data_IF_412437765126
#
_entry.id   IF_412437765126
#
_cell.length_a   1.000
_cell.length_b   1.000
_cell.length_c   1.000
_cell.angle_alpha   90.00
_cell.angle_beta   90.00
_cell.angle_gamma   90.00
#
_symmetry.space_group_name_H-M   'P 1'
#
loop_
_entity.id
_entity.type
_entity.pdbx_description
1 polymer ?
#
# COMPACT_ATOMS: atom_id res chain seq x y z
N UNK A 1 -29.70 -14.07 35.84
CA UNK A 1 -29.11 -13.00 35.64
C UNK A 1 -29.77 -11.56 34.67
N UNK A 2 -30.04 -10.66 35.27
CA UNK A 2 -30.96 -9.08 34.21
C UNK A 2 -30.00 -9.65 33.45
N UNK A 3 -30.29 -9.29 31.91
CA UNK A 3 -30.02 -9.11 30.92
C UNK A 3 -30.16 -7.41 30.42
N UNK A 4 -29.73 -6.68 31.78
CA UNK A 4 -30.64 -4.61 31.27
C UNK A 4 -29.13 -4.46 32.80
N UNK A 5 -28.74 -3.36 32.24
CA UNK A 5 -27.48 -2.18 32.75
C UNK A 5 -28.71 -1.77 33.69
N UNK A 6 -28.01 -1.49 35.64
CA UNK A 6 -28.74 -1.25 36.33
C UNK A 6 -28.97 0.26 36.18
N UNK A 7 -28.84 0.99 35.47
CA UNK A 7 -29.39 2.39 35.31
C UNK A 7 -30.72 1.76 34.41
N UNK A 8 -30.96 1.05 33.33
CA UNK A 8 -31.85 0.33 32.47
C UNK A 8 -33.19 0.38 33.47
N UNK A 9 -32.84 -0.85 34.55
CA UNK A 9 -33.98 -1.14 35.59
C UNK A 9 -34.25 -0.06 36.42
N UNK A 10 -33.30 1.03 36.50
CA UNK A 10 -34.06 2.32 37.35
C UNK A 10 -35.02 2.56 36.74
N UNK A 11 -34.56 2.71 35.14
CA UNK A 11 -35.50 3.72 34.63
C UNK A 11 -36.85 3.38 34.29
N UNK A 12 -36.84 2.00 34.15
CA UNK A 12 -38.22 1.14 34.19
C UNK A 12 -38.77 0.62 35.36
N UNK A 13 -38.55 0.98 36.82
CA UNK A 13 -39.17 1.33 38.12
C UNK A 13 -39.67 2.96 38.24
N UNK A 14 -38.96 3.77 37.38
CA UNK A 14 -39.33 4.91 37.84
C UNK A 14 -41.05 5.33 37.06
N UNK A 15 -40.38 4.86 35.79
CA UNK A 15 -41.37 4.99 34.65
C UNK A 15 -42.68 3.82 35.26
N UNK A 16 -42.47 3.05 35.95
CA UNK A 16 -43.83 1.95 36.27
C UNK A 16 -44.29 3.09 38.13
N UNK A 17 -43.60 3.56 38.58
CA UNK A 17 -44.05 4.14 40.01
C UNK A 17 -44.79 5.19 39.46
N UNK A 18 -44.39 6.34 38.59
CA UNK A 18 -44.49 7.54 37.77
C UNK A 18 -45.99 7.05 37.18
N UNK A 19 -46.44 6.04 36.51
CA UNK A 19 -47.75 5.23 35.79
C UNK A 19 -48.74 5.31 36.89
N UNK A 20 -48.29 4.69 38.19
CA UNK A 20 -49.28 4.08 39.41
C UNK A 20 -49.18 5.28 40.44
N UNK A 21 -48.59 6.36 40.51
CA UNK A 21 -48.71 7.32 40.98
C UNK A 21 -49.78 8.64 40.21
N UNK A 22 -49.44 9.03 39.51
CA UNK A 22 -49.99 10.41 38.47
C UNK A 22 -51.03 9.35 37.16
N UNK A 23 -51.06 8.22 36.95
CA UNK A 23 -51.94 7.63 35.82
C UNK A 23 -52.98 6.82 36.52
N UNK A 24 -52.92 6.89 38.05
CA UNK A 24 -54.35 6.01 38.27
C UNK A 24 -53.69 4.57 37.90
N UNK A 25 -52.59 3.79 38.10
CA UNK A 25 -52.69 2.93 36.84
C UNK A 25 -52.49 2.41 35.31
N UNK A 26 -53.00 3.88 34.92
CA UNK A 26 -52.90 3.34 33.53
C UNK A 26 -52.29 4.42 32.81
N UNK A 27 -51.65 3.38 32.11
CA UNK A 27 -50.04 5.09 31.31
C UNK A 27 -50.29 5.86 30.62
N UNK A 28 -51.82 5.99 30.59
CA UNK A 28 -52.16 7.13 28.74
C UNK A 28 -52.82 8.23 29.87
N UNK A 29 -52.88 8.08 31.27
CA UNK A 29 -53.66 8.95 32.34
C UNK A 29 -52.46 10.19 32.97
N UNK A 30 -51.16 9.98 32.88
CA UNK A 30 -49.98 10.41 33.21
C UNK A 30 -49.54 11.90 32.52
N UNK A 31 -50.31 12.83 32.72
CA UNK A 31 -49.79 14.12 32.61
C UNK A 31 -48.66 14.42 31.76
N UNK A 32 -48.49 14.71 30.68
CA UNK A 32 -47.14 14.55 30.19
C UNK A 32 -46.52 16.39 30.43
N UNK A 33 -46.01 16.40 31.34
CA UNK A 33 -45.06 17.57 31.47
C UNK A 33 -44.34 18.02 30.51
N UNK A 34 -44.09 19.38 29.85
CA UNK A 34 -43.65 20.11 29.36
C UNK A 34 -41.96 20.19 29.25
N UNK A 35 -41.49 19.64 30.18
CA UNK A 35 -39.98 19.53 30.38
C UNK A 35 -39.91 17.78 29.18
N UNK A 36 -40.23 16.77 29.74
CA UNK A 36 -40.63 15.56 29.03
C UNK A 36 -40.74 15.95 27.34
N UNK A 37 -41.55 16.80 27.28
CA UNK A 37 -41.74 16.89 25.72
C UNK A 37 -40.64 17.06 25.39
N UNK A 38 -39.80 18.46 26.12
CA UNK A 38 -38.60 19.47 25.70
C UNK A 38 -37.16 18.39 25.69
N UNK A 39 -37.59 17.12 26.73
CA UNK A 39 -36.31 16.22 26.97
C UNK A 39 -36.11 15.23 25.80
N UNK A 40 -37.44 14.82 25.23
CA UNK A 40 -37.49 14.21 23.93
C UNK A 40 -37.01 14.86 23.02
N UNK A 41 -37.49 16.18 22.77
CA UNK A 41 -36.79 16.69 21.55
C UNK A 41 -35.62 17.02 21.31
N UNK A 42 -34.99 17.43 22.53
CA UNK A 42 -33.49 17.55 22.64
C UNK A 42 -32.69 16.13 22.36
N UNK A 43 -33.62 15.17 22.88
CA UNK A 43 -32.82 13.92 22.99
C UNK A 43 -33.05 13.47 21.18
N UNK A 44 -33.86 14.19 20.35
CA UNK A 44 -33.81 13.80 19.16
C UNK A 44 -33.01 14.49 18.25
N UNK A 45 -32.82 15.80 18.99
CA UNK A 45 -32.19 16.91 18.15
C UNK A 45 -30.52 15.93 18.01
N UNK A 46 -30.37 15.22 19.55
CA UNK A 46 -28.79 15.15 19.54
C UNK A 46 -28.48 13.68 18.68
N UNK A 47 -29.49 12.67 18.46
CA UNK A 47 -29.46 12.05 18.20
C UNK A 47 -29.07 12.30 16.19
N UNK A 48 -29.87 13.05 15.98
CA UNK A 48 -30.13 13.32 14.72
C UNK A 48 -28.51 14.26 13.99
N UNK A 49 -28.26 14.38 14.98
CA UNK A 49 -26.73 15.02 15.03
C UNK A 49 -25.80 14.15 15.02
N UNK A 50 -25.94 12.96 16.23
CA UNK A 50 -24.79 11.49 16.10
C UNK A 50 -25.13 10.82 14.86
N UNK A 51 -26.28 11.05 14.17
CA UNK A 51 -26.81 10.16 12.54
C UNK A 51 -25.74 10.86 11.65
N UNK A 52 -26.03 12.13 11.56
CA UNK A 52 -25.17 13.10 10.23
C UNK A 52 -23.65 12.75 10.60
N UNK A 53 -23.13 12.75 11.65
CA UNK A 53 -21.75 12.77 12.10
C UNK A 53 -20.96 11.05 12.14
N UNK A 54 -21.94 9.83 12.23
CA UNK A 54 -21.83 8.42 12.14
C UNK A 54 -21.75 8.39 10.32
N UNK A 55 -22.43 9.16 9.57
CA UNK A 55 -22.67 9.02 7.89
C UNK A 55 -21.08 9.72 8.17
N UNK A 56 -20.89 10.72 8.29
CA UNK A 56 -19.97 11.57 7.98
C UNK A 56 -18.28 10.52 7.83
N UNK A 57 -18.31 10.01 9.31
CA UNK A 57 -17.48 9.22 9.44
C UNK A 57 -17.18 8.28 8.41
N UNK A 58 -18.09 7.60 8.26
CA UNK A 58 -18.38 6.16 7.28
C UNK A 58 -18.01 6.67 5.96
N UNK A 59 -18.29 7.68 5.92
CA UNK A 59 -17.95 8.36 4.18
C UNK A 59 -16.31 8.78 4.43
N UNK A 60 -15.73 8.55 4.98
CA UNK A 60 -14.13 9.15 5.49
C UNK A 60 -13.77 7.97 4.96
N UNK A 61 -14.04 7.16 6.39
CA UNK A 61 -13.51 5.44 5.71
C UNK A 61 -13.63 5.00 4.45
N UNK A 62 -14.55 4.88 4.12
CA UNK A 62 -14.88 4.42 3.16
C UNK A 62 -13.51 4.93 1.74
N UNK A 63 -13.65 6.59 1.39
CA UNK A 63 -12.82 7.22 0.76
C UNK A 63 -11.43 6.80 1.24
N UNK A 64 -10.97 6.49 2.76
CA UNK A 64 -10.11 6.54 3.05
C UNK A 64 -9.66 4.84 2.40
N UNK A 65 -10.51 3.86 2.52
CA UNK A 65 -10.33 2.50 2.54
C UNK A 65 -10.04 1.98 0.58
N UNK A 66 -10.58 3.04 0.16
CA UNK A 66 -10.46 3.09 -1.86
C UNK A 66 -9.34 3.82 -2.12
N UNK A 67 -8.44 4.88 -1.51
CA UNK A 67 -7.33 5.06 -1.52
C UNK A 67 -6.08 3.93 -1.23
N UNK A 68 -6.44 3.36 0.16
CA UNK A 68 -5.39 2.59 0.83
C UNK A 68 -5.17 1.05 -0.38
N UNK A 69 -6.53 0.63 -1.35
CA UNK A 69 -6.72 0.25 -2.15
C UNK A 69 -5.71 -0.01 -3.04
N UNK A 70 -6.22 1.33 -3.83
CA UNK A 70 -5.55 1.66 -4.90
C UNK A 70 -4.17 1.97 -4.78
N UNK A 71 -3.78 2.58 -3.82
CA UNK A 71 -2.14 2.62 -3.22
C UNK A 71 -1.16 1.14 -3.30
N UNK A 72 -2.45 0.11 -2.91
CA UNK A 72 -1.36 -0.61 -2.60
C UNK A 72 -1.86 -2.30 -3.76
N UNK A 73 -2.67 -1.41 -4.70
CA UNK A 73 -2.60 -2.26 -6.36
C UNK A 73 -1.48 -1.45 -7.19
N UNK A 74 -1.34 -0.23 -7.09
CA UNK A 74 -0.11 0.41 -7.58
C UNK A 74 1.40 0.01 -6.78
N UNK A 75 1.82 -0.04 -5.50
CA UNK A 75 2.98 -0.90 -5.18
C UNK A 75 2.90 -1.82 -5.49
N UNK A 76 1.72 -3.07 -5.99
CA UNK A 76 2.01 -4.97 -6.08
C UNK A 76 2.27 -4.68 -7.83
N UNK A 77 1.91 -3.54 -8.97
CA UNK A 77 2.41 -3.44 -10.09
C UNK A 77 4.03 -3.22 -10.04
N UNK A 78 4.27 -1.95 -8.78
CA UNK A 78 5.85 -1.67 -9.09
C UNK A 78 6.69 -3.00 -8.58
N UNK A 79 5.99 -4.16 -7.84
CA UNK A 79 7.09 -4.70 -7.42
C UNK A 79 6.75 -6.02 -8.49
N UNK A 80 5.81 -6.64 -9.15
CA UNK A 80 6.14 -7.32 -10.07
C UNK A 80 7.11 -6.63 -11.06
N UNK A 81 6.63 -5.65 -11.62
CA UNK A 81 7.70 -4.66 -12.76
C UNK A 81 9.15 -4.88 -12.12
N UNK A 82 9.67 -4.54 -11.15
CA UNK A 82 10.82 -4.77 -10.30
C UNK A 82 11.49 -6.12 -10.51
N UNK A 83 10.71 -7.26 -9.97
CA UNK A 83 10.80 -8.60 -10.27
C UNK A 83 11.28 -9.45 -11.66
N UNK A 84 10.31 -8.79 -12.52
CA UNK A 84 10.51 -8.74 -14.40
C UNK A 84 12.10 -8.24 -14.55
N UNK A 85 12.41 -6.92 -14.23
CA UNK A 85 13.39 -6.14 -14.68
C UNK A 85 14.47 -6.80 -13.69
N UNK A 86 14.65 -7.68 -12.40
CA UNK A 86 15.80 -8.21 -11.72
C UNK A 86 16.07 -9.75 -12.93
N UNK A 87 14.96 -10.55 -13.30
CA UNK A 87 14.67 -11.31 -14.15
C UNK A 87 15.66 -11.26 -15.17
N UNK A 88 15.37 -10.12 -15.84
CA UNK A 88 16.09 -9.42 -17.19
C UNK A 88 17.55 -9.09 -16.76
N UNK A 89 17.38 -8.59 -15.34
CA UNK A 89 18.69 -8.64 -15.41
C UNK A 89 20.19 -9.34 -15.34
N UNK A 90 19.38 -10.31 -14.96
CA UNK A 90 19.75 -11.48 -14.33
C UNK A 90 20.50 -12.46 -15.45
N UNK A 91 19.30 -12.60 -16.54
CA UNK A 91 19.64 -13.55 -17.69
C UNK A 91 20.57 -12.47 -19.20
N UNK A 92 20.71 -11.08 -18.66
CA UNK A 92 22.10 -10.15 -19.55
C UNK A 92 23.23 -10.90 -19.04
N UNK A 93 23.30 -10.46 -17.58
CA UNK A 93 24.45 -10.87 -17.02
C UNK A 93 24.89 -12.42 -17.03
N UNK A 94 24.39 -13.35 -17.19
CA UNK A 94 24.83 -14.89 -17.65
C UNK A 94 25.42 -14.57 -19.18
N UNK A 95 24.59 -13.92 -19.93
CA UNK A 95 24.67 -13.46 -21.49
C UNK A 95 26.24 -12.37 -21.83
N UNK A 96 26.44 -11.61 -20.78
CA UNK A 96 27.57 -11.13 -20.65
C UNK A 96 28.68 -11.98 -20.28
N UNK A 97 28.50 -12.63 -19.41
CA UNK A 97 29.76 -14.03 -18.79
C UNK A 97 30.33 -14.67 -20.76
N UNK A 98 28.96 -15.07 -20.77
CA UNK A 98 29.11 -15.87 -21.94
C UNK A 98 29.86 -15.17 -23.50
N UNK A 99 29.34 -14.24 -23.31
CA UNK A 99 30.44 -13.33 -24.41
C UNK A 99 31.69 -13.03 -23.89
N UNK A 100 31.58 -12.52 -22.78
CA UNK A 100 33.32 -12.99 -22.15
C UNK A 100 34.12 -13.55 -21.94
N UNK A 101 34.01 -14.78 -22.06
CA UNK A 101 34.26 -16.22 -22.60
C UNK A 101 34.53 -16.26 -23.77
N UNK A 102 33.58 -16.70 -25.12
CA UNK A 102 33.93 -16.20 -26.22
C UNK A 102 35.06 -14.96 -26.24
N UNK A 103 35.20 -13.67 -26.40
CA UNK A 103 36.30 -13.39 -26.23
C UNK A 103 37.32 -13.74 -25.81
N UNK A 104 37.39 -14.03 -24.55
CA UNK A 104 38.39 -14.79 -24.11
C UNK A 104 39.23 -16.22 -24.98
N UNK A 105 38.50 -16.73 -25.35
CA UNK A 105 39.15 -17.84 -26.65
C UNK A 105 39.04 -17.41 -27.91
N UNK A 106 38.51 -16.54 -28.03
CA UNK A 106 38.80 -15.63 -29.51
C UNK A 106 40.18 -15.05 -29.20
N UNK A 107 40.56 -14.44 -27.86
CA UNK A 107 41.98 -14.22 -27.83
C UNK A 107 42.94 -15.03 -27.68
N UNK A 108 43.04 -16.11 -26.87
CA UNK A 108 43.62 -17.61 -26.61
C UNK A 108 43.82 -18.11 -28.31
N UNK A 109 42.59 -17.67 -29.08
CA UNK A 109 43.18 -18.18 -30.54
C UNK A 109 43.72 -17.60 -31.47
N UNK A 110 43.96 -16.01 -31.49
CA UNK A 110 44.43 -14.97 -31.77
C UNK A 110 45.84 -15.45 -31.65
N UNK A 111 46.06 -15.59 -30.29
CA UNK A 111 47.76 -15.47 -29.29
C UNK A 111 48.23 -16.77 -30.10
N UNK A 112 47.76 -17.86 -30.50
CA UNK A 112 47.95 -18.85 -30.92
C UNK A 112 48.12 -19.18 -32.35
N UNK A 113 47.12 -18.46 -33.40
CA UNK A 113 47.18 -18.28 -34.59
C UNK A 113 48.69 -17.28 -35.10
N UNK A 114 48.91 -16.13 -33.96
CA UNK A 114 50.20 -15.55 -34.05
C UNK A 114 51.61 -15.91 -34.36
N UNK A 115 51.30 -16.51 -32.77
CA UNK A 115 52.61 -17.50 -32.83
C UNK A 115 52.53 -19.16 -33.61
N UNK A 116 52.08 -19.00 -34.76
CA UNK A 116 52.11 -20.07 -35.86
C UNK A 116 52.13 -19.61 -36.90
N UNK A 117 52.30 -18.29 -36.76
CA UNK A 117 52.16 -17.21 -38.26
C UNK A 117 50.36 -17.60 -39.38
N UNK A 118 49.69 -18.27 -38.89
CA UNK A 118 48.60 -18.65 -39.53
C UNK A 118 47.93 -17.51 -39.59
N UNK A 119 47.81 -16.39 -40.39
CA UNK A 119 47.05 -14.96 -40.85
C UNK A 119 46.03 -14.85 -40.90
N UNK A 120 45.07 -16.27 -41.67
CA UNK A 120 43.61 -16.66 -41.77
C UNK A 120 43.10 -16.91 -40.52
N UNK A 121 43.46 -17.75 -39.33
CA UNK A 121 43.32 -18.21 -37.90
C UNK A 121 43.19 -17.11 -37.40
N UNK A 122 44.20 -16.05 -37.69
CA UNK A 122 44.37 -14.97 -36.45
C UNK A 122 43.15 -13.53 -37.18
N UNK A 123 43.03 -13.82 -38.47
CA UNK A 123 41.88 -12.48 -38.82
C UNK A 123 40.44 -13.33 -38.33
N UNK A 124 40.02 -14.31 -38.30
CA UNK A 124 39.25 -14.88 -37.91
C UNK A 124 39.08 -14.83 -36.57
N UNK A 125 40.03 -15.37 -35.52
CA UNK A 125 39.99 -14.70 -34.06
C UNK A 125 39.69 -13.23 -34.11
N UNK A 126 39.97 -12.44 -34.59
CA UNK A 126 39.84 -11.09 -34.44
C UNK A 126 39.15 -10.65 -34.74
N UNK A 127 38.17 -11.53 -35.81
CA UNK A 127 36.71 -10.73 -36.54
C UNK A 127 35.96 -11.34 -35.03
N UNK A 128 36.08 -12.61 -34.54
CA UNK A 128 35.21 -12.93 -33.12
C UNK A 128 35.29 -12.44 -32.04
N UNK A 129 36.75 -11.53 -31.35
CA UNK A 129 36.59 -10.80 -31.06
C UNK A 129 36.00 -9.89 -31.06
N UNK A 130 35.94 -9.00 -32.40
CA UNK A 130 35.35 -8.00 -32.70
C UNK A 130 34.01 -7.81 -32.30
N UNK A 131 33.29 -9.10 -32.56
CA UNK A 131 32.23 -9.52 -32.16
C UNK A 131 31.63 -9.25 -31.34
N UNK A 132 32.14 -10.18 -30.96
CA UNK A 132 32.03 -10.29 -28.65
C UNK A 132 32.13 -9.08 -28.56
N UNK A 133 33.22 -8.54 -28.45
CA UNK A 133 33.01 -7.03 -27.54
C UNK A 133 32.07 -6.22 -27.88
N UNK A 134 31.27 -5.85 -29.33
CA UNK A 134 29.90 -5.18 -29.61
C UNK A 134 28.75 -5.83 -28.75
N UNK A 135 29.07 -7.40 -28.62
CA UNK A 135 27.88 -7.97 -28.05
C UNK A 135 27.77 -7.65 -26.25
N UNK A 136 29.16 -7.43 -25.59
CA UNK A 136 29.07 -6.81 -24.45
C UNK A 136 29.18 -5.40 -24.28
N UNK A 137 29.43 -4.48 -25.48
CA UNK A 137 28.51 -3.19 -25.10
C UNK A 137 27.08 -3.22 -25.25
N UNK A 138 26.72 -3.74 -25.94
CA UNK A 138 24.89 -3.70 -26.52
C UNK A 138 24.70 -4.33 -25.01
N UNK A 139 25.09 -5.40 -24.41
CA UNK A 139 24.54 -6.26 -22.92
C UNK A 139 24.48 -4.91 -21.97
N UNK A 140 25.85 -4.48 -22.17
CA UNK A 140 26.16 -3.55 -20.96
C UNK A 140 25.27 -2.07 -20.83
N UNK A 141 25.00 -2.04 -22.38
CA UNK A 141 24.13 -0.15 -22.21
C UNK A 141 22.43 -1.24 -21.50
N UNK A 142 21.88 -2.25 -22.42
CA UNK A 142 20.80 -2.60 -21.83
C UNK A 142 21.00 -2.54 -20.06
N UNK A 143 21.91 -3.51 -19.57
CA UNK A 143 22.55 -3.39 -18.19
C UNK A 143 21.91 -2.28 -17.41
N UNK A 144 22.42 -1.23 -17.88
CA UNK A 144 22.63 0.34 -17.43
C UNK A 144 21.33 1.03 -17.38
N UNK A 145 20.87 0.65 -18.72
CA UNK A 145 18.70 1.37 -18.98
C UNK A 145 18.26 0.50 -17.85
N UNK A 146 17.94 -0.47 -17.71
CA UNK A 146 17.17 -1.41 -16.52
C UNK A 146 18.15 -1.30 -15.33
N UNK A 147 19.27 -0.89 -15.23
CA UNK A 147 19.40 -0.13 -13.63
C UNK A 147 19.11 0.68 -13.22
N UNK A 148 18.84 1.97 -14.30
CA UNK A 148 18.31 3.52 -13.88
C UNK A 148 16.23 3.18 -13.74
N UNK A 149 15.74 2.04 -14.75
CA UNK A 149 14.49 1.90 -14.73
C UNK A 149 14.36 1.00 -12.70
N UNK A 150 15.35 0.46 -12.20
CA UNK A 150 14.90 -0.40 -11.04
C UNK A 150 15.72 1.04 -10.16
N UNK A 151 16.38 2.14 -10.40
CA UNK A 151 16.56 2.76 -9.05
C UNK A 151 15.31 3.91 -9.06
N UNK A 152 14.42 4.17 -10.20
CA UNK A 152 13.13 5.07 -10.52
C UNK A 152 12.22 4.21 -10.07
N UNK A 153 12.16 3.08 -9.66
CA UNK A 153 11.11 2.16 -9.31
C UNK A 153 11.42 2.39 -7.59
N UNK A 154 12.42 1.97 -7.06
CA UNK A 154 12.99 2.30 -5.59
C UNK A 154 12.80 3.14 -4.97
N UNK A 155 13.05 4.57 -5.54
CA UNK A 155 12.98 6.35 -5.12
C UNK A 155 10.90 6.03 -5.11
N UNK A 156 10.31 5.59 -6.52
CA UNK A 156 8.86 5.91 -6.18
C UNK A 156 8.38 5.10 -5.04
N UNK A 157 8.63 3.79 -4.52
CA UNK A 157 8.31 3.00 -3.37
C UNK A 157 8.74 3.58 -2.14
N UNK A 158 9.84 4.48 -1.91
CA UNK A 158 10.64 4.87 -0.89
C UNK A 158 9.51 6.47 -0.58
N UNK A 159 8.72 7.10 -1.59
CA UNK A 159 8.02 8.33 -1.67
C UNK A 159 6.72 7.84 -1.08
N UNK A 160 6.22 6.77 -1.90
CA UNK A 160 5.03 6.14 -1.40
C UNK A 160 5.11 5.85 0.63
N UNK A 161 5.66 5.50 0.89
CA UNK A 161 6.22 4.55 2.20
C UNK A 161 6.09 5.90 3.09
N UNK A 162 7.46 6.91 2.85
CA UNK A 162 6.87 8.04 2.93
C UNK A 162 5.84 8.41 3.57
N UNK A 163 5.14 8.84 2.96
CA UNK A 163 3.75 9.42 2.48
C UNK A 163 2.57 8.81 3.68
N UNK A 164 3.01 7.13 3.22
CA UNK A 164 2.14 6.39 4.89
C UNK A 164 2.55 6.40 5.98
N UNK A 165 3.55 6.49 6.34
CA UNK A 165 4.34 6.60 7.41
C UNK A 165 4.12 8.35 8.23
N UNK A 166 4.13 9.21 7.43
CA UNK A 166 3.57 10.36 7.85
C UNK A 166 2.00 10.57 8.35
N UNK A 167 1.53 9.95 7.83
CA UNK A 167 -0.14 10.04 8.05
C UNK A 167 -0.65 9.06 9.15
N UNK A 168 0.24 8.09 8.96
CA UNK A 168 -0.26 6.99 10.26
C UNK A 168 0.66 8.20 11.92
N UNK A 169 1.80 8.53 11.78
CA UNK A 169 1.99 9.49 12.78
C UNK A 169 1.03 10.72 12.90
N UNK A 170 0.32 11.33 12.16
CA UNK A 170 -0.47 12.27 12.60
C UNK A 170 -2.02 12.34 12.71
N UNK A 171 -2.19 10.65 12.93
CA UNK A 171 -3.42 10.27 13.19
C UNK A 171 -3.06 9.66 14.58
N UNK A 172 -2.28 9.53 14.68
CA UNK A 172 -1.46 8.65 16.20
C UNK A 172 -1.15 10.20 17.32
N UNK A 173 -1.35 11.31 17.04
CA UNK A 173 -1.14 12.65 17.46
C UNK A 173 -2.19 13.51 17.93
N UNK A 174 -3.11 13.47 16.87
CA UNK A 174 -5.18 13.42 16.96
C UNK A 174 -5.23 12.76 18.22
N UNK A 175 -5.35 11.38 18.20
CA UNK A 175 -5.81 10.21 19.27
C UNK A 175 -5.34 10.46 20.36
N UNK A 176 -4.02 11.26 20.73
CA UNK A 176 -3.18 11.73 22.02
C UNK A 176 -4.22 12.88 22.50
N UNK A 177 -4.19 13.69 21.59
CA UNK A 177 -4.42 15.48 21.76
C UNK A 177 -6.30 15.28 22.46
N UNK A 178 -6.65 14.11 22.08
CA UNK A 178 -8.46 13.55 22.81
C UNK A 178 -8.35 13.00 24.14
N UNK A 179 -7.08 13.01 24.72
CA UNK A 179 -7.19 12.32 25.98
C UNK A 179 -6.47 13.22 27.40
#
# INVERSE_FOLDING_TARGET
RTLLSLSSINGLRSTWDAIKFYGVGSPHRVPIKIDMIRAVQKSKSVYNQEQLSLKSLADREKEQSEKYEHTNEEMKKLIDRENQLLSKQKGLQDEQKKAQLLVGEGRQRLDNALKKADIIDAQAANALIGAGDEQVKLISDELFKITDELLKIQSKRKNDLSHVQKKKQKMTTTANDQF
#
